data_IF_338023735550
#
_entry.id   IF_338023735550
#
_cell.length_a   1.000
_cell.length_b   1.000
_cell.length_c   1.000
_cell.angle_alpha   90.00
_cell.angle_beta   90.00
_cell.angle_gamma   90.00
#
_symmetry.space_group_name_H-M   'P 1'
#
loop_
_entity.id
_entity.type
_entity.pdbx_description
1 polymer ?
#
# COMPACT_ATOMS: atom_id res chain seq x y z
N UNK A 1 5.27 31.51 -67.88
CA UNK A 1 5.74 32.72 -66.98
C UNK A 1 6.50 32.17 -65.69
N UNK A 2 7.98 32.17 -65.89
CA UNK A 2 8.49 31.84 -64.46
C UNK A 2 9.41 33.13 -64.21
N UNK A 3 8.61 33.25 -63.07
CA UNK A 3 9.12 34.37 -62.09
C UNK A 3 10.40 34.23 -61.15
N UNK A 4 11.58 34.59 -61.79
CA UNK A 4 12.83 34.83 -61.66
C UNK A 4 12.59 35.67 -59.90
N UNK A 5 13.19 34.90 -58.62
CA UNK A 5 13.56 35.73 -57.52
C UNK A 5 14.50 36.39 -57.39
N UNK A 6 14.37 37.96 -57.35
CA UNK A 6 15.75 38.91 -57.69
C UNK A 6 16.48 38.18 -56.42
N UNK A 7 18.22 38.31 -56.13
CA UNK A 7 19.20 38.12 -55.16
C UNK A 7 19.19 38.54 -54.10
N UNK A 8 18.56 39.91 -53.96
CA UNK A 8 18.53 40.81 -53.22
C UNK A 8 18.04 40.74 -52.00
N UNK A 9 16.28 39.34 -51.72
CA UNK A 9 15.25 39.53 -51.14
C UNK A 9 16.23 37.78 -50.24
N UNK A 10 17.39 37.25 -50.82
CA UNK A 10 17.92 36.17 -50.57
C UNK A 10 18.80 36.56 -49.12
N UNK A 11 19.64 37.83 -49.93
CA UNK A 11 20.65 38.57 -48.86
C UNK A 11 19.79 39.12 -47.60
N UNK A 12 18.56 38.98 -47.67
CA UNK A 12 18.28 39.48 -46.21
C UNK A 12 17.60 38.82 -45.20
N UNK A 13 17.27 37.78 -45.72
CA UNK A 13 16.48 36.47 -45.36
C UNK A 13 17.38 35.75 -44.18
N UNK A 14 18.24 35.04 -45.30
CA UNK A 14 19.59 34.46 -44.52
C UNK A 14 19.90 35.00 -43.40
N UNK A 15 20.35 36.25 -43.16
CA UNK A 15 21.39 36.80 -41.86
C UNK A 15 19.82 36.15 -40.34
N UNK A 16 18.40 36.26 -40.83
CA UNK A 16 17.06 35.90 -39.76
C UNK A 16 17.01 34.55 -39.53
N UNK A 17 16.83 33.56 -40.94
CA UNK A 17 17.20 32.37 -40.41
C UNK A 17 18.37 31.94 -40.09
N UNK A 18 19.41 32.25 -40.09
CA UNK A 18 20.64 32.08 -39.07
C UNK A 18 20.35 32.29 -37.59
N UNK A 19 20.37 33.65 -37.60
CA UNK A 19 19.93 34.28 -35.91
C UNK A 19 19.07 33.24 -35.69
N UNK A 20 18.00 33.03 -36.19
CA UNK A 20 16.83 31.96 -35.61
C UNK A 20 16.98 30.54 -35.62
N UNK A 21 17.99 29.71 -36.20
CA UNK A 21 18.18 28.70 -36.32
C UNK A 21 19.51 28.50 -34.52
N UNK A 22 20.42 29.83 -34.46
CA UNK A 22 21.50 29.79 -33.37
C UNK A 22 20.34 29.92 -32.17
N UNK A 23 19.52 30.86 -32.01
CA UNK A 23 18.49 30.91 -30.73
C UNK A 23 18.18 29.52 -30.14
N UNK A 24 17.27 28.60 -31.34
CA UNK A 24 16.72 27.77 -31.23
C UNK A 24 17.48 26.39 -30.43
N UNK A 25 18.73 26.45 -31.26
CA UNK A 25 19.74 25.78 -30.68
C UNK A 25 20.74 26.00 -29.42
N UNK A 26 20.96 27.14 -28.86
CA UNK A 26 21.19 27.76 -27.55
C UNK A 26 20.09 27.42 -26.68
N UNK A 27 18.63 27.38 -27.20
CA UNK A 27 17.65 27.15 -26.01
C UNK A 27 17.78 25.14 -25.44
N UNK A 28 18.03 24.92 -26.90
CA UNK A 28 18.15 23.41 -26.87
C UNK A 28 19.04 22.85 -26.06
N UNK A 29 20.43 23.56 -26.23
CA UNK A 29 21.66 23.18 -25.70
C UNK A 29 21.46 23.65 -24.06
N UNK A 30 20.63 24.93 -23.73
CA UNK A 30 20.12 25.45 -22.19
C UNK A 30 19.66 24.48 -21.84
N UNK A 31 18.33 23.27 -22.04
CA UNK A 31 17.65 23.19 -22.01
C UNK A 31 18.40 21.59 -21.21
N UNK A 32 18.80 21.32 -22.18
CA UNK A 32 20.21 19.91 -21.97
C UNK A 32 21.02 20.23 -20.49
N UNK A 33 21.34 21.29 -20.40
CA UNK A 33 22.35 21.59 -19.41
C UNK A 33 21.58 22.07 -18.20
N UNK A 34 19.97 21.91 -18.12
CA UNK A 34 19.16 22.29 -16.65
C UNK A 34 19.23 20.68 -16.44
N UNK A 35 19.67 20.66 -15.12
CA UNK A 35 19.58 19.71 -13.90
C UNK A 35 18.16 19.14 -14.01
N UNK A 36 18.61 18.05 -14.65
CA UNK A 36 17.38 17.07 -14.98
C UNK A 36 16.60 17.13 -13.26
N UNK A 37 15.46 17.46 -13.19
CA UNK A 37 14.53 17.10 -11.97
C UNK A 37 15.18 15.52 -11.46
N UNK A 38 15.85 15.67 -10.62
CA UNK A 38 16.04 14.36 -9.70
C UNK A 38 14.62 13.48 -9.87
N UNK A 39 14.24 12.64 -10.28
CA UNK A 39 13.22 12.02 -10.31
C UNK A 39 13.74 10.46 -9.83
N UNK A 40 14.13 10.88 -8.53
CA UNK A 40 13.99 10.37 -7.25
C UNK A 40 12.70 9.57 -7.27
N UNK A 41 11.88 8.46 -7.12
CA UNK A 41 10.95 7.97 -6.96
C UNK A 41 11.08 8.09 -5.30
N UNK A 42 10.53 9.28 -4.82
CA UNK A 42 10.04 9.47 -3.02
C UNK A 42 9.29 8.56 -2.81
N UNK A 43 10.33 7.15 -2.63
CA UNK A 43 9.21 6.49 -1.98
C UNK A 43 9.34 6.95 -0.51
N UNK A 44 8.62 8.02 -0.41
CA UNK A 44 7.93 8.79 0.84
C UNK A 44 7.15 7.36 1.52
N UNK A 45 7.66 6.52 2.04
CA UNK A 45 7.06 5.38 2.57
C UNK A 45 5.99 6.21 3.70
N UNK A 46 4.86 6.30 3.28
CA UNK A 46 3.52 6.79 4.44
C UNK A 46 2.91 5.65 4.90
N UNK A 47 4.30 5.21 5.65
CA UNK A 47 3.89 4.77 7.44
C UNK A 47 3.41 5.55 8.15
N UNK A 48 2.06 5.03 8.23
CA UNK A 48 0.92 5.81 9.15
C UNK A 48 1.32 5.27 10.59
N UNK A 49 1.66 6.76 11.44
CA UNK A 49 1.48 5.88 12.83
C UNK A 49 0.51 5.70 13.40
N UNK A 50 1.19 4.66 14.58
CA UNK A 50 -0.61 4.27 14.79
C UNK A 50 -1.35 4.99 15.76
N UNK A 51 -2.57 5.32 15.92
CA UNK A 51 -2.87 5.56 16.87
C UNK A 51 -3.48 4.38 18.03
N UNK A 52 -2.61 4.84 19.25
CA UNK A 52 -2.69 4.01 20.62
C UNK A 52 -4.06 4.26 21.28
N UNK A 53 -5.04 3.00 21.23
CA UNK A 53 -6.08 2.69 21.61
C UNK A 53 -6.49 1.98 22.76
N UNK A 54 -7.57 1.99 23.46
CA UNK A 54 -7.78 0.80 24.78
C UNK A 54 -9.37 0.35 24.85
N UNK A 55 -10.12 -0.67 24.19
CA UNK A 55 -10.88 -0.67 23.86
C UNK A 55 -10.96 -2.50 23.53
N UNK A 56 -12.49 -3.15 23.87
CA UNK A 56 -12.57 -4.76 23.95
C UNK A 56 -12.18 -4.70 22.56
N UNK A 57 -11.62 -5.91 21.51
CA UNK A 57 -12.28 -6.56 20.45
C UNK A 57 -13.72 -7.13 20.35
N UNK A 58 -14.35 -6.61 18.72
CA UNK A 58 -15.65 -6.94 18.71
C UNK A 58 -15.71 -8.41 18.54
N UNK A 59 -17.02 -8.92 19.21
CA UNK A 59 -17.25 -10.26 18.86
C UNK A 59 -17.18 -10.20 16.94
N UNK A 60 -16.69 -11.41 16.50
CA UNK A 60 -16.64 -11.29 14.95
C UNK A 60 -16.21 -13.00 14.45
N UNK A 61 -17.00 -13.17 14.00
CA UNK A 61 -16.69 -14.69 13.36
C UNK A 61 -17.19 -14.57 12.13
N UNK A 62 -16.70 -15.41 10.94
CA UNK A 62 -16.33 -14.86 9.75
C UNK A 62 -16.09 -16.43 9.19
N UNK A 63 -15.98 -16.67 7.63
CA UNK A 63 -15.38 -17.97 7.28
C UNK A 63 -13.96 -18.00 6.68
N UNK A 64 -12.92 -18.41 6.75
CA UNK A 64 -12.13 -18.87 6.36
C UNK A 64 -11.87 -19.05 4.96
N UNK A 65 -10.97 -18.55 3.81
CA UNK A 65 -10.42 -18.38 2.44
C UNK A 65 -10.93 -20.53 2.10
N UNK A 66 -10.16 -21.50 3.37
CA UNK A 66 -10.47 -22.26 3.00
C UNK A 66 -12.13 -23.48 3.65
N UNK A 67 -12.72 -22.41 3.38
CA UNK A 67 -14.44 -22.74 4.16
C UNK A 67 -14.59 -23.07 5.66
N UNK A 68 -14.08 -22.98 6.17
CA UNK A 68 -13.51 -23.11 8.03
C UNK A 68 -13.92 -22.22 8.45
N UNK A 69 -15.32 -22.13 9.66
CA UNK A 69 -15.83 -21.27 10.34
C UNK A 69 -14.93 -20.62 11.37
N UNK A 70 -14.81 -19.38 11.70
CA UNK A 70 -13.46 -18.63 12.34
C UNK A 70 -14.08 -17.92 13.54
N UNK A 71 -13.20 -17.39 14.52
CA UNK A 71 -13.79 -16.41 15.06
C UNK A 71 -12.53 -15.64 15.92
N UNK A 72 -12.51 -14.23 16.12
CA UNK A 72 -11.18 -13.88 16.80
C UNK A 72 -11.15 -14.10 18.08
N UNK A 73 -12.17 -14.95 18.66
CA UNK A 73 -12.02 -15.35 20.15
C UNK A 73 -10.92 -16.63 19.80
N UNK A 74 -11.03 -17.62 19.14
CA UNK A 74 -10.08 -18.31 18.72
C UNK A 74 -8.59 -18.11 19.00
N UNK A 75 -7.98 -17.11 18.74
CA UNK A 75 -6.85 -16.37 18.68
C UNK A 75 -6.64 -15.97 20.46
N UNK A 76 -7.60 -15.88 21.22
CA UNK A 76 -6.97 -15.51 22.63
C UNK A 76 -5.88 -15.74 23.42
N UNK A 77 -5.16 -15.28 23.92
CA UNK A 77 -4.15 -15.57 24.57
C UNK A 77 -2.60 -15.33 23.75
N UNK A 78 -2.98 -14.96 22.04
CA UNK A 78 -2.24 -14.38 21.11
C UNK A 78 -2.67 -12.84 21.02
N UNK A 79 -0.83 -11.99 20.39
CA UNK A 79 -1.06 -10.79 19.59
C UNK A 79 -1.67 -11.13 18.17
N UNK A 80 -2.66 -10.45 17.64
CA UNK A 80 -3.45 -10.36 16.66
C UNK A 80 -3.56 -9.23 15.59
N UNK A 81 -2.93 -9.40 14.54
CA UNK A 81 -2.80 -7.93 14.01
C UNK A 81 -4.32 -8.67 12.66
N UNK A 82 -5.33 -8.01 12.86
CA UNK A 82 -6.19 -7.94 11.89
C UNK A 82 -6.32 -6.47 11.27
N UNK A 83 -6.36 -6.93 10.02
CA UNK A 83 -5.70 -6.02 8.70
C UNK A 83 -7.15 -6.74 8.01
N UNK A 84 -7.65 -5.16 7.47
CA UNK A 84 -8.82 -5.17 6.53
C UNK A 84 -8.13 -4.92 4.92
N UNK A 85 -8.90 -5.31 4.00
CA UNK A 85 -7.77 -5.24 2.67
C UNK A 85 -8.94 -5.75 1.92
N UNK A 86 -8.16 -5.41 0.22
CA UNK A 86 -8.79 -5.92 -0.57
C UNK A 86 -7.45 -6.10 -1.86
N UNK A 87 -8.51 -7.22 -3.27
CA UNK A 87 -7.54 -7.42 -4.18
C UNK A 87 -7.27 -6.40 -4.97
N UNK A 88 -8.05 -4.97 -5.43
CA UNK A 88 -7.88 -4.29 -5.67
C UNK A 88 -7.40 -2.79 -5.43
N UNK A 89 -6.68 -3.09 -3.90
CA UNK A 89 -5.94 -1.74 -3.37
C UNK A 89 -5.03 -1.82 -3.44
N UNK A 90 -4.27 -0.58 -3.69
CA UNK A 90 -2.61 -1.11 -4.34
C UNK A 90 -2.00 -0.36 -3.00
N UNK A 91 -2.39 -0.01 -2.15
CA UNK A 91 -1.56 -0.20 -0.43
C UNK A 91 -1.76 -1.31 -0.07
N UNK A 92 -2.80 -1.75 0.32
CA UNK A 92 -3.17 -3.24 0.61
C UNK A 92 -1.98 -4.31 0.28
N UNK A 93 -1.91 -4.28 -1.40
CA UNK A 93 -1.00 -4.85 -1.72
C UNK A 93 0.95 -4.62 -1.70
N UNK A 94 0.46 -3.50 -1.67
CA UNK A 94 2.51 -3.11 -0.90
C UNK A 94 2.79 -3.69 0.26
N UNK A 95 1.72 -3.53 1.02
CA UNK A 95 1.83 -3.66 3.05
C UNK A 95 1.76 -5.55 2.65
N UNK A 96 1.67 -6.33 2.09
CA UNK A 96 1.23 -7.66 2.06
C UNK A 96 2.67 -8.41 2.49
N UNK A 97 3.85 -8.10 1.70
CA UNK A 97 5.03 -8.92 1.89
C UNK A 97 5.58 -8.72 2.99
N UNK A 98 5.87 -7.47 3.61
CA UNK A 98 5.69 -7.05 4.99
C UNK A 98 4.85 -7.69 6.38
N UNK A 99 3.78 -7.62 5.83
CA UNK A 99 2.87 -8.27 7.42
C UNK A 99 3.22 -10.16 6.95
N UNK A 100 3.67 -10.41 5.73
CA UNK A 100 4.10 -11.97 6.33
C UNK A 100 5.19 -12.03 6.61
N UNK A 101 6.29 -10.94 5.88
CA UNK A 101 7.29 -11.48 6.85
C UNK A 101 7.60 -11.11 8.19
N UNK A 102 6.66 -10.61 8.83
CA UNK A 102 6.11 -10.19 10.41
C UNK A 102 5.75 -11.52 11.00
N UNK A 103 4.95 -11.84 9.93
CA UNK A 103 4.17 -12.99 10.43
C UNK A 103 5.51 -14.50 10.75
N UNK A 104 5.71 -14.48 9.68
CA UNK A 104 6.90 -15.50 9.59
C UNK A 104 7.89 -15.46 11.06
N UNK A 105 8.11 -14.20 11.08
CA UNK A 105 9.07 -14.29 12.59
C UNK A 105 8.98 -14.64 13.76
N UNK A 106 7.49 -13.94 14.02
CA UNK A 106 6.75 -13.97 15.49
C UNK A 106 5.48 -14.84 15.60
N UNK A 107 5.43 -16.03 14.95
CA UNK A 107 3.97 -16.36 14.82
C UNK A 107 4.60 -17.74 16.41
N UNK A 108 5.79 -18.28 16.32
CA UNK A 108 6.28 -19.04 16.87
C UNK A 108 5.99 -18.59 18.07
N UNK A 109 6.10 -17.20 18.49
CA UNK A 109 6.23 -16.40 19.74
C UNK A 109 4.50 -16.15 20.02
N UNK A 110 3.72 -16.67 19.09
CA UNK A 110 2.50 -16.35 19.74
C UNK A 110 1.64 -14.95 19.23
N UNK A 111 2.35 -14.59 17.92
CA UNK A 111 1.47 -13.63 16.88
C UNK A 111 1.18 -14.00 16.11
N UNK A 112 -0.27 -13.78 15.71
CA UNK A 112 -1.04 -13.94 14.72
C UNK A 112 -1.22 -12.90 13.96
N UNK A 113 -1.36 -12.84 12.43
CA UNK A 113 -2.05 -12.24 11.40
C UNK A 113 -3.47 -12.60 10.87
N UNK A 114 -4.50 -12.04 10.98
CA UNK A 114 -5.80 -12.30 10.46
C UNK A 114 -5.95 -11.14 9.38
N UNK A 115 -6.12 -11.59 8.06
CA UNK A 115 -6.69 -10.81 6.93
C UNK A 115 -8.15 -11.15 6.40
N UNK A 116 -8.49 -9.93 6.62
CA UNK A 116 -9.99 -10.46 6.14
C UNK A 116 -9.91 -9.34 4.94
N UNK A 117 -10.58 -9.95 3.85
CA UNK A 117 -10.87 -9.68 2.51
C UNK A 117 -12.21 -9.25 2.53
N UNK A 118 -12.30 -7.51 1.93
CA UNK A 118 -13.43 -6.83 2.27
C UNK A 118 -14.08 -7.17 0.60
N UNK A 119 -14.78 -8.04 0.77
CA UNK A 119 -16.09 -8.48 -0.34
C UNK A 119 -15.52 -8.89 -1.65
N UNK A 120 -14.08 -9.44 -1.64
CA UNK A 120 -14.05 -9.63 -3.34
C UNK A 120 -14.14 -11.12 -3.19
N UNK A 121 -14.25 -12.00 -4.29
CA UNK A 121 -14.93 -13.35 -5.08
C UNK A 121 -13.98 -14.47 -4.18
N UNK A 122 -14.42 -14.84 -3.79
CA UNK A 122 -13.61 -15.90 -3.18
C UNK A 122 -11.90 -16.68 -4.31
N UNK A 123 -12.19 -16.70 -5.69
CA UNK A 123 -11.60 -17.08 -6.13
C UNK A 123 -10.49 -16.00 -6.57
N UNK A 124 -10.71 -14.32 -6.44
CA UNK A 124 -9.65 -13.73 -6.72
C UNK A 124 -8.57 -13.61 -5.52
N UNK A 125 -9.27 -13.76 -4.05
CA UNK A 125 -8.53 -13.98 -2.66
C UNK A 125 -7.58 -14.96 -2.91
N UNK A 126 -8.13 -16.33 -3.33
CA UNK A 126 -7.14 -17.63 -3.45
C UNK A 126 -6.13 -17.13 -4.60
N UNK A 127 -6.57 -16.46 -6.00
CA UNK A 127 -5.65 -16.43 -6.71
C UNK A 127 -4.47 -15.33 -5.94
N UNK A 128 -4.70 -14.43 -5.09
CA UNK A 128 -3.79 -13.10 -4.45
C UNK A 128 -3.30 -14.14 -3.29
N UNK A 129 -3.67 -14.86 -2.84
CA UNK A 129 -2.74 -15.52 -1.65
C UNK A 129 -1.52 -16.45 -2.18
N UNK A 130 -2.24 -16.76 -3.36
CA UNK A 130 -1.10 -17.17 -4.26
C UNK A 130 0.36 -16.87 -4.68
N UNK A 131 -0.39 -15.86 -4.93
CA UNK A 131 0.19 -14.89 -6.38
C UNK A 131 1.53 -14.30 -4.94
N UNK A 132 1.01 -13.50 -4.11
CA UNK A 132 2.08 -13.21 -2.64
C UNK A 132 2.48 -14.06 -1.60
N UNK A 133 2.21 -15.40 -1.87
CA UNK A 133 2.43 -16.96 -1.30
C UNK A 133 2.63 -16.46 0.32
N UNK A 134 1.28 -16.07 0.52
CA UNK A 134 0.54 -15.65 1.97
C UNK A 134 0.41 -16.90 2.46
N UNK A 135 1.00 -17.07 4.16
CA UNK A 135 0.70 -18.59 4.42
C UNK A 135 -0.10 -17.61 6.33
N UNK A 136 -0.51 -16.74 6.46
CA UNK A 136 -0.91 -16.25 7.35
C UNK A 136 -2.56 -16.65 7.35
N UNK A 137 -3.48 -16.40 8.20
CA UNK A 137 -4.52 -16.65 8.16
C UNK A 137 -5.42 -15.71 7.25
N UNK A 138 -6.22 -15.78 6.56
CA UNK A 138 -7.48 -15.33 5.66
C UNK A 138 -8.70 -15.41 5.61
N UNK A 139 -9.58 -14.47 6.02
CA UNK A 139 -10.88 -14.42 6.09
C UNK A 139 -11.92 -13.83 5.23
N UNK A 140 -12.62 -14.19 4.80
CA UNK A 140 -13.54 -14.16 3.64
C UNK A 140 -14.62 -12.70 4.39
N UNK A 141 -15.26 -12.00 4.37
CA UNK A 141 -16.21 -10.81 4.59
C UNK A 141 -16.92 -10.21 3.42
N UNK A 142 -17.84 -10.91 2.42
CA UNK A 142 -18.64 -10.60 1.38
C UNK A 142 -19.55 -10.11 1.65
N UNK A 143 -20.03 -9.80 2.93
CA UNK A 143 -20.84 -8.79 3.63
C UNK A 143 -20.94 -7.50 4.71
N UNK A 144 -19.54 -7.32 4.25
CA UNK A 144 -18.73 -5.94 5.22
C UNK A 144 -18.94 -5.88 6.31
N UNK A 145 -19.14 -7.11 7.15
CA UNK A 145 -19.42 -6.97 8.44
C UNK A 145 -18.39 -6.49 9.87
N UNK A 146 -16.68 -6.81 9.06
CA UNK A 146 -15.87 -6.44 9.73
C UNK A 146 -15.55 -4.96 9.56
N UNK A 147 -15.71 -4.58 8.64
CA UNK A 147 -15.69 -3.20 8.07
C UNK A 147 -16.69 -2.32 8.44
N UNK A 148 -17.60 -2.71 8.24
CA UNK A 148 -18.76 -1.68 8.23
C UNK A 148 -19.11 -2.12 9.97
N UNK A 149 -19.55 -3.01 10.29
CA UNK A 149 -20.35 -3.40 11.78
C UNK A 149 -19.23 -3.15 12.97
N UNK A 150 -18.27 -4.23 12.67
CA UNK A 150 -17.39 -5.11 13.96
C UNK A 150 -16.31 -3.59 14.21
N UNK A 151 -15.65 -2.97 13.11
CA UNK A 151 -14.48 -2.04 13.06
C UNK A 151 -14.62 -0.78 12.79
N UNK A 152 -15.95 -0.67 11.79
CA UNK A 152 -16.39 0.94 11.37
C UNK A 152 -15.50 1.60 10.77
N UNK A 153 -14.41 0.80 9.84
CA UNK A 153 -13.66 1.09 8.94
C UNK A 153 -13.79 1.32 7.57
N UNK A 154 -14.22 2.26 7.09
CA UNK A 154 -14.30 2.54 5.22
C UNK A 154 -13.53 3.26 4.83
N UNK A 155 -11.99 2.77 5.00
CA UNK A 155 -10.49 2.77 4.30
C UNK A 155 -10.00 1.60 4.79
N UNK A 156 -9.21 1.28 3.66
CA UNK A 156 -8.26 0.03 3.01
C UNK A 156 -6.78 0.62 3.08
N UNK A 157 -5.80 0.15 3.22
CA UNK A 157 -5.67 -0.76 4.38
C UNK A 157 -5.97 -0.04 5.48
N UNK A 158 -6.91 -0.79 6.51
CA UNK A 158 -6.73 -0.56 8.04
C UNK A 158 -6.51 -1.58 9.14
N UNK A 159 -5.53 -1.59 9.88
CA UNK A 159 -4.87 -2.39 11.13
C UNK A 159 -5.54 -1.86 11.87
N UNK A 160 -5.55 -3.70 12.93
CA UNK A 160 -5.82 -2.91 14.18
C UNK A 160 -4.68 -4.62 15.19
N UNK A 161 -4.36 -3.95 16.24
CA UNK A 161 -3.95 -4.94 17.13
C UNK A 161 -4.38 -5.34 18.24
N UNK A 162 -4.41 -6.43 18.90
CA UNK A 162 -5.45 -6.62 19.53
C UNK A 162 -4.11 -7.88 20.59
N UNK A 163 -4.33 -7.34 22.01
CA UNK A 163 -3.64 -7.97 22.81
C UNK A 163 -3.74 -9.26 23.34
N UNK A 164 -3.18 -10.08 24.06
CA UNK A 164 -3.46 -11.80 24.00
C UNK A 164 -4.96 -11.38 25.42
N UNK A 165 -5.35 -10.53 25.57
CA UNK A 165 -6.51 -10.26 26.77
C UNK A 165 -7.71 -9.63 25.85
N UNK A 166 -7.84 -9.78 24.27
CA UNK A 166 -8.73 -9.71 23.31
C UNK A 166 -8.60 -7.58 23.53
N UNK A 167 -7.98 -6.81 24.28
CA UNK A 167 -7.92 -5.12 24.07
C UNK A 167 -7.30 -4.82 23.11
N UNK A 168 -8.10 -4.20 21.92
CA UNK A 168 -7.18 -3.80 20.82
C UNK A 168 -6.34 -2.18 21.40
N UNK A 169 -5.26 -2.47 21.19
CA UNK A 169 -4.65 -1.80 21.28
C UNK A 169 -3.74 -0.31 20.53
N UNK A 170 -3.73 -1.14 19.16
CA UNK A 170 -3.14 -0.23 18.19
C UNK A 170 -3.72 -0.01 17.52
N UNK A 171 -4.79 0.92 16.51
CA UNK A 171 -5.20 1.12 15.11
C UNK A 171 -4.54 2.04 13.52
N UNK A 172 -4.18 1.22 12.64
CA UNK A 172 -3.98 1.98 11.82
C UNK A 172 -5.02 2.10 10.62
N UNK A 173 -4.94 3.45 9.80
CA UNK A 173 -5.28 3.66 8.44
C UNK A 173 -4.22 3.57 7.27
N UNK A 174 -4.37 2.86 6.55
CA UNK A 174 -3.08 3.38 5.37
C UNK A 174 -2.14 2.04 5.92
N UNK A 175 -0.91 2.19 4.64
CA UNK A 175 -0.21 1.16 4.60
C UNK A 175 1.03 1.42 5.96
N UNK A 176 1.19 -0.80 5.74
CA UNK A 176 1.70 -0.37 7.19
C UNK A 176 3.77 -1.04 7.32
N UNK A 177 4.66 -0.03 7.29
CA UNK A 177 5.80 -0.48 6.99
C UNK A 177 6.40 -1.39 8.03
N UNK A 178 7.49 -2.22 8.16
CA UNK A 178 7.87 -3.15 8.64
C UNK A 178 9.11 -2.28 10.46
N UNK A 179 9.07 -0.93 9.72
CA UNK A 179 9.96 -0.23 11.28
C UNK A 179 8.75 0.30 11.83
N UNK A 180 7.19 0.09 11.67
CA UNK A 180 6.52 0.21 12.58
C UNK A 180 5.91 -0.72 13.02
N UNK A 181 5.65 -1.96 12.61
CA UNK A 181 5.62 -3.06 13.23
C UNK A 181 6.84 -3.46 14.08
N UNK A 182 7.89 -3.02 13.59
CA UNK A 182 9.15 -3.64 14.58
C UNK A 182 8.72 -2.63 15.91
N UNK A 183 8.24 -1.46 16.02
CA UNK A 183 8.32 -0.15 17.29
C UNK A 183 7.07 -0.64 17.89
N UNK A 184 6.60 -0.73 17.21
CA UNK A 184 4.91 -0.55 17.85
C UNK A 184 4.03 -2.05 18.41
N UNK A 185 4.61 -3.09 17.41
CA UNK A 185 3.81 -4.30 17.86
C UNK A 185 4.45 -5.68 18.94
N UNK A 186 6.09 -5.49 18.32
CA UNK A 186 7.06 -6.24 18.71
C UNK A 186 6.84 -6.33 20.31
N UNK A 187 7.25 -5.26 20.81
CA UNK A 187 6.92 -4.88 22.29
C UNK A 187 5.48 -5.69 22.98
N UNK A 188 4.38 -5.87 22.48
CA UNK A 188 3.19 -6.59 22.59
C UNK A 188 3.64 -7.94 22.49
N UNK A 189 4.00 -8.47 21.57
CA UNK A 189 4.46 -10.00 21.59
C UNK A 189 5.47 -10.10 22.37
N UNK A 190 6.77 -9.43 23.00
CA UNK A 190 7.50 -10.11 23.87
C UNK A 190 7.47 -9.83 25.52
N UNK A 191 6.32 -9.02 25.96
CA UNK A 191 5.32 -9.04 27.28
C UNK A 191 5.02 -10.52 28.07
#
# INVERSE_FOLDING_TARGET
MTESSSPKELSTILPLIIAGVGLVLLGVAAFALLPKPDSQPSTTEYSTIPLEVNYAAPDLSLTALDGTPTSLADYRGQVVLVNLWATWCPPCKAEMPTLQSFYDRYQADGFAVVAINDGDPAADVTQFVKDYALTFPVWLDPKYVATEQAFKSMNLPSSYVIDRNGVIRLQWVGEISSAMLEKYVTPLITE
#
